data_IF_105220481823
#
_entry.id   IF_105220481823
#
_cell.length_a   1.000
_cell.length_b   1.000
_cell.length_c   1.000
_cell.angle_alpha   90.00
_cell.angle_beta   90.00
_cell.angle_gamma   90.00
#
_symmetry.space_group_name_H-M   'P 1'
#
loop_
_entity.id
_entity.type
_entity.pdbx_description
1 polymer ?
#
# COMPACT_ATOMS: atom_id res chain seq x y z
N UNK A 1 -53.35 7.39 -4.62
CA UNK A 1 -53.70 6.19 -4.08
C UNK A 1 -52.05 5.83 -3.55
N UNK A 2 -52.75 5.65 -2.48
CA UNK A 2 -50.95 4.95 -1.60
C UNK A 2 -50.53 3.62 -1.70
N UNK A 3 -50.43 3.41 -2.44
CA UNK A 3 -50.36 2.18 -2.82
C UNK A 3 -49.11 1.34 -0.95
N UNK A 4 -50.16 0.40 -0.26
CA UNK A 4 -49.12 0.26 1.28
C UNK A 4 -48.12 -0.77 0.44
N UNK A 5 -46.84 -0.71 0.03
CA UNK A 5 -45.80 -1.93 -0.22
C UNK A 5 -45.61 -2.83 1.23
N UNK A 6 -45.42 -3.68 1.01
CA UNK A 6 -45.36 -4.60 2.03
C UNK A 6 -43.97 -5.80 1.68
N UNK A 7 -43.08 -5.97 2.94
CA UNK A 7 -42.15 -7.16 2.52
C UNK A 7 -40.99 -6.68 2.02
N UNK A 8 -40.20 -7.51 1.36
CA UNK A 8 -38.85 -6.67 0.29
C UNK A 8 -39.10 -5.04 -0.39
N UNK A 9 -40.81 -5.46 -0.85
CA UNK A 9 -40.72 -4.03 -2.48
C UNK A 9 -40.71 -2.87 -1.14
N UNK A 10 -40.92 -2.55 0.02
CA UNK A 10 -41.11 -1.62 1.06
C UNK A 10 -39.74 -1.60 1.57
N UNK A 11 -38.61 -2.18 1.76
CA UNK A 11 -37.66 -1.99 1.96
C UNK A 11 -36.33 -1.16 0.66
N UNK A 12 -36.98 -1.57 -0.50
CA UNK A 12 -36.69 -1.06 -1.51
C UNK A 12 -37.15 0.06 -2.02
N UNK A 13 -38.32 0.53 -1.55
CA UNK A 13 -38.69 2.25 -1.22
C UNK A 13 -38.08 2.96 -0.50
N UNK A 14 -37.90 2.23 0.45
CA UNK A 14 -37.15 3.62 1.88
C UNK A 14 -35.61 3.45 1.56
N UNK A 15 -35.05 2.47 0.96
CA UNK A 15 -34.10 2.76 0.61
C UNK A 15 -33.94 3.43 -0.71
N UNK A 16 -34.35 3.24 -1.45
CA UNK A 16 -34.70 4.42 -2.96
C UNK A 16 -34.51 5.81 -2.23
N UNK A 17 -35.83 5.91 -1.32
CA UNK A 17 -35.92 7.13 -0.25
C UNK A 17 -34.91 7.85 0.34
N UNK A 18 -34.26 6.77 0.52
CA UNK A 18 -33.03 7.19 1.85
C UNK A 18 -31.82 7.64 0.92
N UNK A 19 -31.63 7.13 -0.11
CA UNK A 19 -30.70 7.39 -1.53
C UNK A 19 -31.16 8.72 -1.91
N UNK A 20 -32.11 8.64 -2.33
CA UNK A 20 -32.66 10.28 -3.07
C UNK A 20 -32.83 11.94 -1.92
N UNK A 21 -32.87 11.09 -0.91
CA UNK A 21 -32.90 12.13 0.51
C UNK A 21 -31.46 12.49 0.49
N UNK A 22 -30.74 11.48 0.31
CA UNK A 22 -29.22 11.64 1.09
C UNK A 22 -27.82 11.73 -0.46
N UNK A 23 -28.51 11.95 -1.49
CA UNK A 23 -27.49 11.74 -2.17
C UNK A 23 -26.69 12.75 -2.67
N UNK A 24 -26.85 14.20 -2.22
CA UNK A 24 -26.12 15.11 -2.13
C UNK A 24 -24.85 14.90 -0.56
N UNK A 25 -25.35 14.47 0.07
CA UNK A 25 -24.69 14.33 0.87
C UNK A 25 -23.50 13.24 0.58
N UNK A 26 -23.88 11.72 -0.42
CA UNK A 26 -23.34 10.85 -0.52
C UNK A 26 -22.24 11.52 -1.39
N UNK A 27 -22.70 12.25 -1.81
CA UNK A 27 -21.93 13.08 -3.91
C UNK A 27 -20.62 14.11 -3.23
N UNK A 28 -20.82 14.53 -1.95
CA UNK A 28 -20.19 15.59 -0.88
C UNK A 28 -19.32 14.29 -0.13
N UNK A 29 -19.66 13.53 0.19
CA UNK A 29 -18.84 12.51 1.81
C UNK A 29 -17.65 11.79 0.48
N UNK A 30 -18.17 11.69 -0.63
CA UNK A 30 -17.00 10.43 -1.95
C UNK A 30 -15.77 11.35 -1.86
N UNK A 31 -15.58 12.83 -2.56
CA UNK A 31 -15.02 13.26 -2.82
C UNK A 31 -13.84 13.82 -1.81
N UNK A 32 -14.70 14.16 -0.61
CA UNK A 32 -13.80 14.68 0.62
C UNK A 32 -13.15 13.34 1.68
N UNK A 33 -13.40 12.05 1.76
CA UNK A 33 -12.54 10.84 1.80
C UNK A 33 -11.86 10.67 1.01
N UNK A 34 -12.03 10.36 -0.33
CA UNK A 34 -11.22 10.53 -1.51
C UNK A 34 -9.70 11.50 -0.92
N UNK A 35 -9.96 12.73 -0.59
CA UNK A 35 -9.16 14.44 0.07
C UNK A 35 -8.67 14.14 1.02
N UNK A 36 -9.08 13.02 2.29
CA UNK A 36 -8.60 12.90 3.46
C UNK A 36 -7.73 11.50 3.43
N UNK A 37 -7.94 10.36 2.34
CA UNK A 37 -7.01 9.55 2.06
C UNK A 37 -5.91 10.07 1.66
N UNK A 38 -5.96 10.88 0.02
CA UNK A 38 -4.83 11.42 -0.44
C UNK A 38 -3.91 12.68 0.91
N UNK A 39 -4.30 13.23 1.63
CA UNK A 39 -3.43 13.68 2.75
C UNK A 39 -3.06 13.08 3.79
N UNK A 40 -3.71 12.18 3.51
CA UNK A 40 -2.63 10.96 5.02
C UNK A 40 -2.23 10.38 4.38
N UNK A 41 -2.00 10.12 3.03
CA UNK A 41 -1.12 9.29 2.63
C UNK A 41 0.43 9.96 2.45
N UNK A 42 0.79 11.00 2.42
CA UNK A 42 1.89 11.93 2.34
C UNK A 42 1.97 12.91 3.69
N UNK A 43 1.45 12.96 4.24
CA UNK A 43 1.46 13.91 5.33
C UNK A 43 1.80 12.87 6.72
N UNK A 44 1.19 11.81 6.93
CA UNK A 44 0.99 10.82 8.13
C UNK A 44 2.26 10.28 9.24
N UNK A 45 3.04 10.31 9.69
CA UNK A 45 3.99 9.76 10.12
C UNK A 45 4.06 9.38 11.62
N UNK A 46 4.82 8.26 12.09
CA UNK A 46 4.75 7.68 13.52
C UNK A 46 4.17 6.09 13.89
N UNK A 47 3.57 6.12 15.01
CA UNK A 47 2.86 4.80 15.15
C UNK A 47 1.65 4.57 14.62
N UNK A 48 1.02 5.64 14.44
CA UNK A 48 -0.62 5.62 13.78
C UNK A 48 -0.40 5.30 12.37
N UNK A 49 0.43 5.91 11.25
CA UNK A 49 0.69 5.44 10.06
C UNK A 49 1.50 3.88 10.00
N UNK A 50 1.92 3.11 11.06
CA UNK A 50 2.44 2.03 11.09
C UNK A 50 0.68 0.90 10.96
N UNK A 51 -0.34 1.55 11.97
CA UNK A 51 -1.59 0.77 12.61
C UNK A 51 -2.19 0.51 10.11
N UNK A 52 -2.59 2.30 9.84
CA UNK A 52 -3.30 1.89 8.44
C UNK A 52 -1.94 1.57 7.80
N UNK A 53 -1.00 1.29 7.68
CA UNK A 53 0.05 0.37 6.82
C UNK A 53 -0.60 -0.64 5.93
N UNK A 54 -0.98 -1.11 7.03
CA UNK A 54 -1.70 -2.51 6.72
C UNK A 54 -3.26 -2.46 5.90
N UNK A 55 -3.96 -1.27 6.12
CA UNK A 55 -5.26 -1.04 5.21
C UNK A 55 -5.13 -0.65 4.18
N UNK A 56 -5.79 -1.29 2.84
CA UNK A 56 -5.87 -0.70 1.53
C UNK A 56 -6.50 0.86 2.05
N UNK A 57 -6.19 1.72 1.07
CA UNK A 57 -5.26 1.71 0.28
C UNK A 57 -3.77 2.28 0.84
N UNK A 58 -3.40 2.40 2.11
CA UNK A 58 -1.71 2.99 2.53
C UNK A 58 -1.33 1.22 2.31
N UNK A 59 -1.63 0.39 2.47
CA UNK A 59 -0.48 -0.45 2.23
C UNK A 59 -0.08 -1.11 0.82
N UNK A 60 -1.32 -0.30 -0.35
CA UNK A 60 -0.94 -0.49 -1.41
C UNK A 60 -0.05 0.87 -1.97
N UNK A 61 0.21 1.85 -0.77
CA UNK A 61 0.98 3.02 -1.36
C UNK A 61 2.35 2.73 -0.54
N UNK A 62 2.52 1.41 0.40
CA UNK A 62 3.85 1.11 1.18
C UNK A 62 4.50 0.21 0.16
N UNK A 63 3.68 -0.82 -0.69
CA UNK A 63 4.16 -1.64 -1.14
C UNK A 63 5.13 -0.87 -2.42
N UNK A 64 3.78 -0.34 -3.30
CA UNK A 64 4.75 0.62 -4.58
C UNK A 64 5.64 1.72 -4.33
N UNK A 65 5.86 2.41 -3.01
CA UNK A 65 7.27 3.06 -2.78
C UNK A 65 8.32 2.26 -2.45
N UNK A 66 7.74 0.91 -1.73
CA UNK A 66 9.03 -0.01 -1.60
C UNK A 66 9.66 -0.38 -2.58
N UNK A 67 8.79 -0.85 -3.61
CA UNK A 67 9.16 -1.33 -4.84
C UNK A 67 10.12 0.30 -6.28
N UNK A 68 9.42 0.75 -5.80
CA UNK A 68 9.64 2.05 -6.71
C UNK A 68 11.22 2.41 -6.01
N UNK A 69 11.23 2.62 -4.62
CA UNK A 69 12.74 2.62 -3.68
C UNK A 69 13.77 1.46 -4.52
N UNK A 70 13.00 0.14 -4.03
CA UNK A 70 14.17 -1.30 -4.28
C UNK A 70 14.73 -0.83 -5.50
N UNK A 71 14.18 -0.91 -6.44
CA UNK A 71 14.49 -0.17 -8.20
C UNK A 71 15.13 0.85 -8.45
N UNK A 72 15.48 2.13 -8.12
CA UNK A 72 16.05 3.13 -7.86
C UNK A 72 17.34 2.69 -7.45
N UNK A 73 17.17 2.17 -5.58
CA UNK A 73 18.12 1.52 -5.24
C UNK A 73 19.58 0.61 -6.33
N UNK A 74 18.82 -0.39 -6.71
CA UNK A 74 19.56 -1.42 -7.44
C UNK A 74 20.39 -0.80 -8.59
N UNK A 75 19.52 0.09 -9.69
CA UNK A 75 20.13 1.20 -10.44
C UNK A 75 20.90 1.77 -10.23
N UNK A 76 20.88 2.24 -8.93
CA UNK A 76 22.00 3.54 -8.41
C UNK A 76 23.32 2.53 -8.62
N UNK A 77 23.36 1.45 -6.92
CA UNK A 77 24.54 0.33 -6.99
C UNK A 77 24.74 -0.31 -7.75
N UNK A 78 24.47 -0.18 -8.95
CA UNK A 78 24.74 -1.01 -10.29
C UNK A 78 25.57 -0.04 -11.14
N UNK A 79 24.93 1.22 -10.65
CA UNK A 79 26.35 2.49 -11.66
C UNK A 79 27.35 2.53 -10.85
N UNK A 80 27.31 1.80 -9.56
CA UNK A 80 28.49 1.96 -8.92
C UNK A 80 28.30 3.73 -7.87
N UNK A 81 26.78 3.99 -7.96
CA UNK A 81 26.72 4.62 -6.42
C UNK A 81 26.68 4.07 -4.81
N UNK A 82 27.55 5.19 -4.49
CA UNK A 82 27.38 4.30 -2.90
C UNK A 82 25.74 4.63 -2.47
N UNK A 83 25.44 3.34 -1.60
CA UNK A 83 24.09 3.45 -0.97
C UNK A 83 23.57 4.62 -0.34
N UNK A 84 24.84 4.99 0.66
CA UNK A 84 24.33 6.63 1.20
C UNK A 84 23.71 7.33 0.60
N UNK A 85 23.94 7.60 -0.84
CA UNK A 85 23.59 8.71 -1.69
C UNK A 85 22.26 8.22 -2.25
N UNK A 86 22.14 7.08 -2.59
CA UNK A 86 20.78 6.32 -3.35
C UNK A 86 19.90 6.38 -2.65
N UNK A 87 19.91 6.71 -1.21
CA UNK A 87 18.65 6.70 -0.42
C UNK A 87 17.57 7.64 0.08
N UNK A 88 18.35 8.98 -1.23
CA UNK A 88 17.26 10.17 -0.98
C UNK A 88 16.26 10.78 -2.36
N UNK A 89 14.86 9.90 -1.93
CA UNK A 89 13.95 10.61 -2.67
C UNK A 89 12.71 10.96 -2.70
N UNK A 90 11.76 10.63 -1.46
CA UNK A 90 10.34 10.70 -1.00
C UNK A 90 10.25 11.10 0.04
N UNK A 91 9.74 12.10 0.69
CA UNK A 91 9.47 12.38 1.93
C UNK A 91 8.52 11.56 2.93
N UNK A 92 7.70 10.60 2.14
CA UNK A 92 6.96 9.09 2.67
C UNK A 92 8.30 8.78 3.39
N UNK A 93 9.27 8.51 2.19
CA UNK A 93 10.47 7.07 2.42
C UNK A 93 11.90 8.30 3.28
N UNK A 94 11.90 9.66 3.46
CA UNK A 94 12.79 10.23 4.30
C UNK A 94 13.11 9.98 5.50
N UNK A 95 12.31 9.56 6.25
CA UNK A 95 11.84 9.55 8.06
C UNK A 95 13.01 7.69 8.05
N UNK A 96 12.17 6.68 7.19
CA UNK A 96 12.79 5.79 7.19
C UNK A 96 13.67 5.46 6.16
N UNK A 97 14.50 6.24 5.67
CA UNK A 97 16.14 6.25 5.01
C UNK A 97 16.51 7.23 5.55
N UNK A 98 16.56 7.79 6.89
CA UNK A 98 17.43 9.00 7.50
C UNK A 98 17.73 8.12 8.59
N UNK A 99 16.91 6.77 9.26
CA UNK A 99 17.26 6.16 10.38
C UNK A 99 17.67 4.82 9.73
N UNK A 100 17.76 4.34 8.50
CA UNK A 100 18.58 3.39 7.67
C UNK A 100 19.67 4.03 7.83
N UNK A 101 20.00 5.00 7.23
CA UNK A 101 21.31 5.47 7.05
C UNK A 101 22.44 5.92 8.27
N UNK A 102 21.72 5.85 9.53
CA UNK A 102 22.65 6.41 10.75
C UNK A 102 23.05 4.93 11.00
N UNK A 103 22.37 3.37 10.02
CA UNK A 103 23.12 1.93 10.72
C UNK A 103 24.15 1.86 9.95
N UNK A 104 23.73 1.79 8.36
CA UNK A 104 24.54 2.20 7.25
C UNK A 104 25.94 2.78 7.76
N UNK A 105 26.01 4.05 8.28
CA UNK A 105 26.76 4.94 8.15
C UNK A 105 27.70 4.17 9.52
N UNK A 106 26.91 3.57 10.21
CA UNK A 106 27.63 2.83 11.77
C UNK A 106 28.58 1.59 11.05
N UNK A 107 28.45 0.81 9.93
CA UNK A 107 28.85 -0.16 9.17
C UNK A 107 27.93 -1.41 9.36
N UNK A 108 26.90 -1.54 9.49
CA UNK A 108 25.74 -2.45 9.34
C UNK A 108 25.57 -2.32 7.55
N UNK A 109 25.35 -3.42 7.06
CA UNK A 109 24.87 -3.73 5.64
C UNK A 109 23.55 -3.55 5.63
N UNK A 110 23.22 -3.24 4.40
CA UNK A 110 21.24 -2.29 3.65
C UNK A 110 20.42 -3.78 4.77
N UNK A 111 20.63 -4.62 4.64
CA UNK A 111 19.32 -5.26 5.33
C UNK A 111 19.68 -5.31 6.77
N UNK A 112 20.32 -5.41 7.18
CA UNK A 112 20.56 -4.86 9.04
C UNK A 112 20.42 -3.64 9.32
N UNK A 113 20.50 -2.71 8.69
CA UNK A 113 20.17 -1.18 8.76
C UNK A 113 18.82 -1.22 8.74
N UNK A 114 17.90 -1.64 7.67
CA UNK A 114 16.64 -1.83 7.63
C UNK A 114 16.14 -2.37 8.81
N UNK A 115 16.49 -3.25 9.22
CA UNK A 115 16.03 -4.69 10.29
C UNK A 115 15.98 -3.85 11.54
N UNK A 116 17.46 -3.21 12.00
CA UNK A 116 17.53 -2.37 13.15
C UNK A 116 16.29 -0.84 13.23
N UNK A 117 15.95 -0.64 12.14
CA UNK A 117 14.78 0.48 12.43
C UNK A 117 13.53 -0.02 12.43
N UNK A 118 13.39 -0.69 12.76
CA UNK A 118 11.77 -1.62 13.19
C UNK A 118 10.73 -0.46 12.52
N UNK A 119 10.83 -0.26 11.30
CA UNK A 119 9.60 -0.03 10.44
C UNK A 119 9.38 -0.79 9.58
N UNK A 120 9.32 -1.65 9.86
CA UNK A 120 8.62 -3.11 8.75
C UNK A 120 8.96 -2.47 6.97
N UNK A 121 9.95 -1.39 6.64
CA UNK A 121 10.09 -0.86 5.48
C UNK A 121 11.18 -1.81 4.32
N UNK A 122 11.10 -1.69 3.20
CA UNK A 122 9.95 -1.97 2.78
C UNK A 122 8.85 -2.99 2.99
N UNK A 123 9.37 -4.33 2.99
CA UNK A 123 8.88 -5.55 3.78
C UNK A 123 9.07 -6.65 4.52
N UNK A 124 9.06 -7.01 5.35
CA UNK A 124 9.88 -7.95 6.53
C UNK A 124 10.70 -8.66 5.40
N UNK A 125 10.33 -9.72 4.59
CA UNK A 125 10.48 -10.61 3.57
C UNK A 125 11.65 -9.85 2.98
N UNK A 126 11.18 -9.15 2.38
CA UNK A 126 12.68 -8.16 1.88
C UNK A 126 13.79 -8.02 2.21
N UNK A 127 13.28 -7.65 3.63
CA UNK A 127 14.37 -7.04 4.39
C UNK A 127 15.32 -8.08 5.27
N UNK A 128 14.75 -9.24 5.12
CA UNK A 128 15.64 -10.71 5.05
C UNK A 128 15.89 -11.04 4.05
N UNK A 129 15.81 -10.91 3.09
CA UNK A 129 16.41 -11.35 1.61
C UNK A 129 17.67 -10.45 1.22
N UNK A 130 17.39 -8.97 1.63
CA UNK A 130 18.46 -8.20 1.92
C UNK A 130 19.54 -8.06 2.76
N UNK A 131 19.25 -8.58 3.72
CA UNK A 131 19.91 -9.34 4.72
C UNK A 131 21.34 -10.16 4.24
N UNK A 132 20.51 -11.30 3.82
CA UNK A 132 21.34 -12.22 2.82
C UNK A 132 22.07 -12.01 2.14
N UNK A 133 21.41 -11.78 1.17
CA UNK A 133 22.48 -10.95 -0.30
C UNK A 133 23.02 -9.91 -0.13
N UNK A 134 23.20 -8.98 1.25
CA UNK A 134 24.01 -7.72 1.48
C UNK A 134 25.53 -8.63 1.64
N UNK A 135 25.39 -9.96 2.03
CA UNK A 135 26.89 -10.76 2.30
C UNK A 135 27.54 -11.52 1.67
N UNK A 136 26.68 -11.28 -0.06
CA UNK A 136 27.15 -11.32 -1.02
C UNK A 136 27.94 -10.82 -2.09
N UNK A 137 29.07 -11.24 -2.70
CA UNK A 137 29.97 -10.90 -3.38
C UNK A 137 29.49 -9.80 -4.69
N UNK A 138 27.96 -10.34 -5.29
CA UNK A 138 27.46 -10.00 -6.10
C UNK A 138 26.71 -9.75 -6.22
N UNK A 139 25.93 -8.58 -4.87
CA UNK A 139 24.92 -8.14 -4.19
C UNK A 139 24.29 -7.28 -5.19
N UNK A 140 24.88 -6.55 -6.09
CA UNK A 140 24.54 -5.85 -7.01
C UNK A 140 22.95 -6.13 -8.47
N UNK A 141 23.94 -7.81 -8.49
CA UNK A 141 23.16 -8.12 -9.32
C UNK A 141 21.76 -9.27 -8.67
N UNK A 142 22.35 -9.43 -7.47
CA UNK A 142 21.08 -9.90 -6.00
C UNK A 142 20.13 -9.21 -6.08
N UNK A 143 20.03 -7.44 -5.80
CA UNK A 143 19.32 -6.48 -5.55
C UNK A 143 18.80 -6.44 -6.69
N UNK A 144 19.18 -6.49 -7.95
CA UNK A 144 18.35 -6.43 -8.75
C UNK A 144 17.06 -7.10 -9.24
N UNK A 145 17.62 -8.82 -8.84
CA UNK A 145 16.88 -9.78 -9.34
C UNK A 145 15.88 -9.93 -8.36
N UNK A 146 16.24 -9.19 -6.71
CA UNK A 146 14.96 -8.85 -6.05
C UNK A 146 14.30 -8.00 -6.20
N UNK A 147 14.64 -7.10 -6.37
CA UNK A 147 13.78 -5.60 -7.13
C UNK A 147 12.60 -6.19 -7.89
N UNK A 148 12.92 -6.91 -9.28
CA UNK A 148 12.18 -7.53 -10.36
C UNK A 148 11.33 -8.72 -9.81
N UNK A 149 11.73 -9.47 -9.24
CA UNK A 149 11.04 -10.95 -8.33
C UNK A 149 9.74 -10.34 -7.60
N UNK A 150 9.89 -9.32 -6.55
CA UNK A 150 9.21 -8.51 -5.16
C UNK A 150 8.34 -7.57 -6.44
N UNK A 151 8.34 -6.66 -7.68
CA UNK A 151 7.57 -6.13 -8.48
C UNK A 151 6.95 -7.26 -9.06
N UNK A 152 7.16 -8.64 -9.35
CA UNK A 152 6.28 -8.96 -10.34
C UNK A 152 4.91 -9.78 -9.08
N UNK A 153 5.25 -10.47 -8.09
CA UNK A 153 4.51 -10.89 -6.80
C UNK A 153 4.37 -9.86 -6.29
N UNK A 154 4.57 -8.33 -6.52
CA UNK A 154 3.12 -7.58 -5.71
C UNK A 154 2.43 -6.87 -6.76
N UNK A 155 2.72 -7.01 -8.10
CA UNK A 155 1.61 -6.53 -9.12
C UNK A 155 0.60 -8.39 -8.99
N UNK A 156 0.87 -9.42 -8.79
CA UNK A 156 0.15 -10.74 -8.85
C UNK A 156 -0.38 -10.38 -7.40
N UNK A 157 -0.09 -10.28 -6.10
CA UNK A 157 -0.83 -9.95 -5.35
C UNK A 157 -1.92 -9.15 -5.07
N UNK A 158 -1.86 -8.32 -5.60
CA UNK A 158 -2.50 -7.21 -5.95
C UNK A 158 -3.99 -7.05 -7.00
N UNK A 159 -3.36 -8.18 -8.20
CA UNK A 159 -4.55 -8.50 -9.13
C UNK A 159 -5.19 -9.22 -8.54
N UNK A 160 -4.93 -10.49 -7.34
CA UNK A 160 -5.86 -11.02 -6.99
C UNK A 160 -6.75 -10.52 -5.82
N UNK A 161 -6.24 -9.64 -5.21
CA UNK A 161 -6.93 -8.96 -3.91
C UNK A 161 -8.45 -7.69 -4.90
N UNK A 162 -7.86 -7.57 -5.88
CA UNK A 162 -9.08 -6.86 -7.21
C UNK A 162 -9.61 -8.22 -7.36
N UNK A 163 -9.35 -8.95 -7.93
CA UNK A 163 -10.79 -10.22 -8.15
C UNK A 163 -11.78 -10.70 -7.14
N UNK A 164 -10.56 -10.73 -5.98
CA UNK A 164 -11.93 -11.06 -4.56
C UNK A 164 -12.59 -10.17 -4.48
N UNK A 165 -12.35 -8.45 -4.51
CA UNK A 165 -12.85 -7.43 -4.67
C UNK A 165 -14.29 -7.42 -5.39
N UNK A 166 -13.73 -7.78 -6.37
CA UNK A 166 -14.63 -7.49 -7.97
C UNK A 166 -15.69 -9.17 -7.75
N UNK A 167 -15.31 -9.89 -7.48
CA UNK A 167 -15.81 -10.89 -7.04
C UNK A 167 -17.16 -10.97 -5.78
N UNK A 168 -16.83 -10.28 -4.84
CA UNK A 168 -17.74 -9.60 -3.35
C UNK A 168 -18.75 -8.78 -4.25
N UNK A 169 -18.22 -7.72 -4.77
CA UNK A 169 -19.19 -6.79 -5.65
C UNK A 169 -20.37 -7.60 -6.33
N UNK A 170 -20.03 -8.53 -7.28
CA UNK A 170 -21.36 -8.71 -8.49
C UNK A 170 -22.14 -9.83 -7.15
N UNK A 171 -21.45 -10.32 -6.26
CA UNK A 171 -22.55 -11.03 -5.37
C UNK A 171 -23.32 -10.02 -4.82
N UNK A 172 -22.90 -9.23 -4.02
CA UNK A 172 -23.21 -8.39 -3.19
C UNK A 172 -24.48 -7.78 -4.34
N UNK A 173 -24.27 -7.29 -5.62
CA UNK A 173 -25.35 -6.99 -6.76
C UNK A 173 -26.12 -7.89 -6.83
N UNK A 174 -25.77 -9.11 -6.96
CA UNK A 174 -26.72 -10.69 -7.46
C UNK A 174 -27.53 -11.01 -6.36
N UNK A 175 -26.84 -10.71 -5.17
CA UNK A 175 -27.33 -10.42 -4.09
C UNK A 175 -29.12 -9.98 -3.52
N UNK A 176 -28.57 -8.69 -3.73
CA UNK A 176 -29.84 -7.83 -3.84
C UNK A 176 -30.51 -8.20 -4.98
N UNK A 177 -30.69 -8.31 -6.19
CA UNK A 177 -31.48 -8.40 -7.36
C UNK A 177 -32.15 -9.69 -7.01
N UNK A 178 -31.52 -10.97 -6.27
CA UNK A 178 -31.85 -12.23 -6.07
C UNK A 178 -33.56 -11.55 -4.96
N UNK A 179 -33.02 -10.82 -3.79
CA UNK A 179 -33.74 -10.22 -2.53
C UNK A 179 -34.77 -9.36 -3.07
N UNK A 180 -34.60 -9.02 -4.02
CA UNK A 180 -35.88 -7.60 -4.59
C UNK A 180 -36.88 -8.36 -5.19
#
# INVERSE_FOLDING_TARGET
>A
PNVRWRGSAKTLVDVSDWIRTYWTVAFAALPTVMAIIYLTIGIWHGLIRSFFDSLPPWSLYKVFSGISWLLAMSALVKSGTPVSTALQANPYLRERIDKTLIFVNNGDNLGQALEKTGLDFPDREIIADLKIYSELDNFEEAMDKLANDWLEESVYVIEQKASVLNMVALLSVGGVIAWA
#
